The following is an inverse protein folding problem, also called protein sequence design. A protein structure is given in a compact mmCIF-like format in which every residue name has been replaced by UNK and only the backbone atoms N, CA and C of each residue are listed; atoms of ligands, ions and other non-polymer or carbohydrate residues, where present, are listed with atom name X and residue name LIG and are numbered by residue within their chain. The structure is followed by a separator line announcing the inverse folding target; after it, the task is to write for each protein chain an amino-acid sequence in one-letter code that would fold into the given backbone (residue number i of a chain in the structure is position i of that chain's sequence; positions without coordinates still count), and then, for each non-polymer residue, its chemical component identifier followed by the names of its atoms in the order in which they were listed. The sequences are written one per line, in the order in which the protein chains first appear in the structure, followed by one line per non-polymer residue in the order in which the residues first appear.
data_IF_835034366662
#
_entry.id   IF_835034366662
#
_cell.length_a   1.000
_cell.length_b   1.000
_cell.length_c   1.000
_cell.angle_alpha   90.00
_cell.angle_beta   90.00
_cell.angle_gamma   90.00
#
_symmetry.space_group_name_H-M   'P 1'
#
loop_
_entity.id
_entity.type
_entity.pdbx_description
1 polymer ?
#
# COMPACT_ATOMS: atom_id res chain seq x y z
N UNK A 1 -24.68 12.86 -1.10
CA UNK A 1 -24.38 11.93 -1.67
C UNK A 1 -23.75 10.69 -0.73
N UNK A 2 -24.47 9.33 -0.82
CA UNK A 2 -24.00 7.84 0.11
C UNK A 2 -22.54 7.90 -0.21
N UNK A 3 -21.34 7.99 0.48
CA UNK A 3 -20.43 7.61 0.71
C UNK A 3 -20.51 6.07 0.40
N UNK A 4 -19.49 5.78 -0.97
CA UNK A 4 -19.32 4.48 -1.50
C UNK A 4 -18.57 3.58 -0.25
N UNK A 5 -19.49 2.36 -0.10
CA UNK A 5 -18.92 1.17 0.86
C UNK A 5 -17.97 0.67 0.46
N UNK A 6 -16.30 0.93 -0.16
CA UNK A 6 -15.60 0.08 -1.19
C UNK A 6 -15.26 -1.46 -0.27
N UNK A 7 -15.34 -1.87 0.88
CA UNK A 7 -15.38 -2.85 1.90
C UNK A 7 -16.37 -3.85 1.32
N UNK A 8 -17.51 -3.30 1.35
CA UNK A 8 -18.86 -3.48 0.57
C UNK A 8 -17.83 -4.76 -0.54
N UNK A 9 -17.86 -3.37 -1.51
CA UNK A 9 -18.01 -3.28 -3.30
C UNK A 9 -16.81 -4.82 -3.51
N UNK A 10 -15.95 -5.07 -2.37
CA UNK A 10 -14.58 -5.75 -2.13
C UNK A 10 -15.26 -6.84 -1.93
N UNK A 11 -15.79 -7.59 -1.06
CA UNK A 11 -16.90 -8.59 -0.84
C UNK A 11 -17.60 -9.51 -1.51
N UNK A 12 -18.42 -8.43 -2.46
CA UNK A 12 -19.18 -8.97 -3.38
C UNK A 12 -18.06 -9.18 -4.72
N UNK A 13 -17.27 -8.28 -4.65
CA UNK A 13 -16.63 -8.32 -6.14
C UNK A 13 -15.88 -10.18 -5.68
N UNK A 14 -15.74 -10.31 -3.96
CA UNK A 14 -14.65 -11.76 -4.01
C UNK A 14 -15.62 -12.63 -3.99
N UNK A 15 -16.95 -12.65 -3.98
CA UNK A 15 -18.46 -13.56 -3.47
C UNK A 15 -18.40 -13.83 -5.42
N UNK A 16 -18.68 -12.99 -6.45
CA UNK A 16 -18.88 -13.27 -7.73
C UNK A 16 -17.22 -13.64 -8.58
N UNK A 17 -16.42 -13.56 -7.91
CA UNK A 17 -15.20 -14.32 -9.07
C UNK A 17 -14.21 -15.39 -8.22
N UNK A 18 -14.56 -15.63 -6.99
CA UNK A 18 -13.60 -16.12 -6.25
C UNK A 18 -15.03 -17.92 -5.98
N UNK A 19 -15.02 -18.39 -6.68
CA UNK A 19 -15.71 -19.89 -6.62
C UNK A 19 -14.78 -21.02 -5.88
N UNK A 20 -15.44 -21.87 -5.48
CA UNK A 20 -14.48 -23.31 -4.63
C UNK A 20 -13.83 -23.93 -5.60
N UNK A 21 -12.70 -23.54 -5.77
CA UNK A 21 -11.49 -24.46 -6.48
C UNK A 21 -10.81 -23.88 -7.67
N UNK A 22 -11.14 -22.36 -7.76
CA UNK A 22 -10.42 -21.56 -8.85
C UNK A 22 -10.26 -19.98 -7.82
N UNK A 23 -8.98 -19.77 -7.36
CA UNK A 23 -8.41 -18.25 -7.03
C UNK A 23 -7.75 -17.60 -8.18
N UNK A 24 -8.56 -16.47 -8.56
CA UNK A 24 -7.73 -15.46 -9.68
C UNK A 24 -7.04 -14.95 -8.82
N UNK A 25 -5.70 -14.47 -9.90
CA UNK A 25 -4.59 -13.90 -9.71
C UNK A 25 -4.68 -12.19 -9.42
N UNK A 26 -3.96 -12.41 -8.00
CA UNK A 26 -4.06 -10.46 -8.03
C UNK A 26 -3.10 -10.03 -7.42
N UNK A 27 -2.33 -9.20 -8.23
CA UNK A 27 -1.00 -8.07 -7.52
C UNK A 27 -1.46 -7.01 -6.64
N UNK A 28 -0.93 -7.18 -5.94
CA UNK A 28 -1.11 -6.49 -4.41
C UNK A 28 0.17 -5.29 -4.55
N UNK A 29 0.02 -4.38 -5.08
CA UNK A 29 0.84 -3.37 -4.79
C UNK A 29 1.12 -2.97 -3.57
N UNK A 30 2.68 -3.04 -2.54
CA UNK A 30 2.71 -2.94 -1.29
C UNK A 30 3.85 -1.95 -0.91
N UNK A 31 4.09 -1.18 0.18
CA UNK A 31 5.15 -0.36 0.39
C UNK A 31 5.58 -0.45 1.70
N UNK A 32 5.37 -1.32 2.44
CA UNK A 32 5.77 -2.33 3.47
C UNK A 32 5.34 -3.18 4.39
N UNK A 33 5.60 -4.42 5.02
CA UNK A 33 4.65 -5.52 5.39
C UNK A 33 4.06 -5.15 6.50
N UNK A 34 4.25 -4.47 7.39
CA UNK A 34 3.02 -3.88 8.46
C UNK A 34 1.68 -3.36 7.76
N UNK A 35 1.80 -3.03 6.59
CA UNK A 35 0.49 -2.57 6.14
C UNK A 35 0.05 -3.56 5.06
N UNK A 36 0.98 -4.18 4.82
CA UNK A 36 0.51 -5.79 3.58
C UNK A 36 0.01 -6.28 4.20
N UNK A 37 0.37 -6.93 5.94
CA UNK A 37 0.15 -7.82 6.95
C UNK A 37 -1.54 -8.07 6.69
N UNK A 38 -2.32 -7.64 6.95
CA UNK A 38 -3.72 -7.43 6.81
C UNK A 38 -4.49 -8.21 5.82
N UNK A 39 -3.76 -7.41 4.86
CA UNK A 39 -4.26 -7.08 3.60
C UNK A 39 -3.90 -8.65 2.75
N UNK A 40 -2.67 -9.32 2.90
CA UNK A 40 -2.14 -10.75 3.07
C UNK A 40 -3.53 -11.77 3.32
N UNK A 41 -3.90 -11.48 4.70
CA UNK A 41 -4.46 -12.45 5.69
C UNK A 41 -5.62 -12.66 4.95
N UNK A 42 -6.19 -11.15 4.69
CA UNK A 42 -7.67 -11.16 3.92
C UNK A 42 -7.57 -12.08 2.50
N UNK A 43 -6.99 -11.24 1.58
CA UNK A 43 -6.70 -11.88 0.31
C UNK A 43 -6.27 -13.32 -0.42
N UNK A 44 -5.36 -13.58 0.65
CA UNK A 44 -4.60 -14.94 0.16
C UNK A 44 -5.81 -16.33 0.79
N UNK A 45 -6.50 -15.77 1.40
CA UNK A 45 -7.86 -17.37 1.51
C UNK A 45 -8.71 -17.42 0.21
N UNK A 46 -8.64 -15.54 -1.12
CA UNK A 46 -9.67 -16.44 -2.21
C UNK A 46 -8.79 -15.83 -3.43
N UNK A 47 -7.71 -15.52 -3.52
CA UNK A 47 -6.59 -15.05 -4.31
C UNK A 47 -5.34 -15.98 -4.25
N UNK A 48 -4.78 -15.85 -5.86
CA UNK A 48 -3.45 -16.19 -5.39
C UNK A 48 -2.56 -15.18 -5.68
N UNK A 49 -1.83 -14.71 -4.43
CA UNK A 49 -1.79 -12.95 -4.04
C UNK A 49 -0.38 -13.17 -5.06
N UNK A 50 0.24 -11.90 -5.61
CA UNK A 50 1.87 -11.76 -5.59
C UNK A 50 1.64 -10.40 -5.12
N UNK A 51 3.10 -10.55 -4.40
CA UNK A 51 3.13 -8.56 -3.72
C UNK A 51 4.16 -8.02 -4.87
N UNK A 52 3.47 -6.83 -5.10
CA UNK A 52 4.52 -5.64 -6.00
C UNK A 52 4.79 -4.74 -5.46
N UNK A 53 6.07 -4.85 -5.22
CA UNK A 53 7.08 -3.72 -4.46
C UNK A 53 7.46 -2.96 -4.99
N UNK A 54 6.64 -1.79 -5.25
CA UNK A 54 7.30 -0.39 -6.86
C UNK A 54 7.04 0.83 -5.39
N UNK A 55 8.00 1.50 -4.99
CA UNK A 55 8.33 2.33 -4.18
C UNK A 55 9.22 3.18 -4.60
N UNK A 56 9.48 4.01 -5.46
CA UNK A 56 10.43 5.10 -6.41
C UNK A 56 10.67 5.99 -4.84
N UNK A 57 8.88 6.11 -4.49
CA UNK A 57 9.02 7.50 -3.33
C UNK A 57 10.12 7.36 -2.37
N UNK A 58 10.09 5.69 -1.25
CA UNK A 58 11.10 5.65 -0.31
C UNK A 58 12.56 6.15 -0.15
N UNK A 59 12.63 6.95 0.43
CA UNK A 59 13.66 7.53 1.28
C UNK A 59 14.52 7.70 2.29
N UNK A 60 15.63 7.51 2.80
CA UNK A 60 16.48 6.93 2.56
C UNK A 60 17.07 5.34 1.65
N UNK A 61 17.49 5.25 0.55
CA UNK A 61 17.59 4.10 0.00
C UNK A 61 18.01 2.78 1.13
N UNK A 62 18.41 3.32 1.93
CA UNK A 62 18.79 1.87 3.04
C UNK A 62 16.98 1.40 3.60
N UNK A 63 16.31 2.74 3.94
CA UNK A 63 15.26 2.42 4.49
C UNK A 63 13.97 1.66 3.23
N UNK A 64 14.41 1.94 1.96
CA UNK A 64 14.06 0.92 0.91
C UNK A 64 13.94 -0.11 1.16
N UNK A 65 15.29 -0.79 0.96
CA UNK A 65 15.89 -1.95 1.11
C UNK A 65 15.81 -2.78 2.33
N UNK A 66 15.69 -1.97 3.57
CA UNK A 66 14.87 -2.49 5.03
C UNK A 66 13.49 -2.95 5.15
N UNK A 67 12.41 -2.20 4.48
CA UNK A 67 11.21 -2.62 4.35
C UNK A 67 11.02 -3.73 3.01
N UNK A 68 11.67 -3.91 1.90
CA UNK A 68 11.79 -4.94 0.87
C UNK A 68 12.19 -6.24 1.53
N UNK A 69 12.93 -5.97 2.76
CA UNK A 69 13.99 -7.22 3.15
C UNK A 69 13.17 -7.66 4.15
N UNK A 70 11.93 -7.21 4.89
CA UNK A 70 10.95 -7.12 5.92
C UNK A 70 10.16 -7.98 5.31
N UNK A 71 9.37 -7.18 4.51
CA UNK A 71 8.14 -7.85 3.48
C UNK A 71 8.47 -9.16 3.05
N UNK A 72 9.68 -9.67 2.23
CA UNK A 72 10.13 -10.99 1.99
C UNK A 72 10.50 -11.96 3.35
N UNK A 73 10.97 -11.48 4.40
CA UNK A 73 10.94 -12.46 5.26
C UNK A 73 9.13 -12.44 6.05
N UNK A 74 8.57 -11.85 5.87
CA UNK A 74 6.93 -11.17 6.31
C UNK A 74 6.43 -12.61 5.59
N UNK A 75 6.43 -12.71 4.13
CA UNK A 75 5.56 -13.49 3.31
C UNK A 75 6.11 -14.82 3.37
N UNK A 76 7.59 -15.00 3.70
CA UNK A 76 8.47 -16.69 3.82
C UNK A 76 7.49 -17.07 5.07
N UNK A 77 7.47 -16.41 6.16
CA UNK A 77 7.01 -17.08 7.80
C UNK A 77 5.33 -17.37 7.88
N UNK A 78 4.50 -16.26 6.90
CA UNK A 78 3.08 -15.83 7.22
C UNK A 78 2.72 -17.36 6.74
N UNK A 79 2.03 -17.83 7.60
CA UNK A 79 0.97 -19.05 6.81
C UNK A 79 -0.18 -18.72 6.38
N UNK A 80 -0.32 -18.85 4.92
CA UNK A 80 -1.60 -18.62 3.95
C UNK A 80 -2.11 -19.83 3.45
N UNK A 81 -3.63 -19.55 2.58
CA UNK A 81 -4.35 -21.03 2.42
C UNK A 81 -3.51 -21.15 0.69
N UNK A 82 -3.20 -19.55 0.18
CA UNK A 82 -2.67 -20.09 -1.47
C UNK A 82 -1.35 -19.12 -1.16
N UNK A 83 0.08 -19.82 -1.44
CA UNK A 83 1.08 -19.25 -1.50
C UNK A 83 1.31 -17.92 -1.85
N UNK A 84 1.60 -17.09 -1.34
CA UNK A 84 2.23 -15.52 -2.01
C UNK A 84 3.38 -15.04 -2.11
N UNK A 85 2.97 -14.86 -3.67
CA UNK A 85 4.50 -14.47 -4.50
C UNK A 85 5.21 -12.99 -4.35
N UNK A 86 6.62 -12.58 -4.33
CA UNK A 86 6.78 -11.34 -4.34
C UNK A 86 7.87 -11.05 -5.49
N UNK A 87 7.47 -9.90 -6.31
CA UNK A 87 8.10 -9.44 -6.93
C UNK A 87 8.38 -7.97 -6.39
N UNK A 88 9.89 -7.21 -6.89
CA UNK A 88 10.57 -5.87 -6.86
C UNK A 88 10.09 -5.42 -8.18
N UNK A 89 9.56 -3.65 -8.19
CA UNK A 89 10.10 -3.43 -8.87
C UNK A 89 10.96 -2.40 -8.89
N UNK A 90 11.44 -1.58 -10.44
CA UNK A 90 12.56 -0.99 -10.32
C UNK A 90 12.31 0.38 -9.25
N UNK A 91 13.51 0.51 -8.09
CA UNK A 91 14.04 1.68 -7.56
C UNK A 91 14.17 2.86 -8.45
N UNK A 92 13.70 3.48 -8.82
CA UNK A 92 13.89 4.70 -9.79
C UNK A 92 13.19 6.09 -8.94
N UNK A 93 14.13 6.57 -8.18
CA UNK A 93 13.69 7.67 -7.47
C UNK A 93 13.59 8.91 -7.99
N UNK A 94 13.93 9.26 -9.42
CA UNK A 94 13.85 10.45 -10.28
C UNK A 94 12.18 10.05 -11.35
N UNK A 95 11.91 9.46 -11.23
CA UNK A 95 10.07 9.12 -11.77
C UNK A 95 9.73 9.70 -10.36
N UNK A 96 9.87 9.55 -9.18
CA UNK A 96 8.93 10.24 -7.54
C UNK A 96 9.54 11.60 -8.04
N UNK A 97 10.82 12.02 -7.72
CA UNK A 97 11.11 13.57 -7.72
C UNK A 97 10.89 14.15 -8.93
N UNK A 98 10.49 13.95 -10.24
CA UNK A 98 10.04 14.66 -11.60
C UNK A 98 8.74 14.56 -11.44
N UNK A 99 7.60 13.64 -10.98
CA UNK A 99 6.31 13.51 -10.75
C UNK A 99 6.11 14.94 -9.54
N UNK A 100 6.60 15.06 -8.28
CA UNK A 100 6.82 15.97 -6.75
C UNK A 100 7.07 17.20 -7.35
N UNK A 101 7.55 17.56 -8.08
CA UNK A 101 8.35 18.82 -8.50
C UNK A 101 7.24 19.78 -8.64
N UNK A 102 7.42 20.67 -8.11
CA UNK A 102 6.16 22.17 -7.54
C UNK A 102 5.31 21.70 -6.81
N UNK A 103 5.46 20.33 -5.79
CA UNK A 103 4.55 20.00 -4.75
C UNK A 103 5.82 20.15 -3.79
N UNK A 104 6.54 20.25 -3.11
CA UNK A 104 7.53 20.05 -1.76
C UNK A 104 6.91 20.43 -0.54
N UNK A 105 6.31 21.44 -1.11
CA UNK A 105 5.36 22.14 0.40
C UNK A 105 4.05 21.79 0.67
N UNK A 106 3.42 20.89 -0.21
CA UNK A 106 2.00 20.24 -0.28
C UNK A 106 2.16 19.51 0.84
N UNK A 107 0.97 19.82 2.15
CA UNK A 107 0.96 18.88 2.88
C UNK A 107 0.92 17.38 2.61
N UNK A 108 1.02 16.44 3.70
CA UNK A 108 1.17 14.92 3.84
C UNK A 108 -0.51 14.84 3.84
N UNK A 109 -1.05 13.90 2.47
CA UNK A 109 -2.62 13.84 2.33
C UNK A 109 -2.77 14.60 1.17
N UNK A 110 -2.18 15.92 0.74
CA UNK A 110 -2.67 16.33 -0.58
C UNK A 110 -2.59 15.88 -1.96
N UNK A 111 -2.31 16.89 -2.67
CA UNK A 111 -2.18 16.52 -4.11
C UNK A 111 -0.98 16.00 -4.48
N UNK A 112 0.42 16.12 -4.01
CA UNK A 112 1.42 15.30 -4.33
C UNK A 112 1.61 14.15 -4.22
N UNK A 113 0.49 13.47 -2.67
CA UNK A 113 0.55 12.45 -2.26
C UNK A 113 -1.06 11.51 -3.32
N UNK A 114 -1.45 11.99 -3.79
CA UNK A 114 -2.39 11.84 -5.00
C UNK A 114 -1.52 11.40 -6.44
N UNK A 115 -0.76 12.05 -6.75
CA UNK A 115 -0.17 12.28 -7.81
C UNK A 115 0.55 10.76 -7.27
N UNK A 116 1.68 10.65 -6.28
CA UNK A 116 2.43 9.71 -5.67
C UNK A 116 1.58 7.78 -5.64
N UNK A 117 0.26 8.05 -5.53
CA UNK A 117 -0.64 7.20 -6.00
C UNK A 117 -1.09 6.66 -7.48
N UNK A 118 -1.35 7.90 -8.09
CA UNK A 118 -1.27 7.36 -9.50
C UNK A 118 -0.16 6.86 -10.19
N UNK A 119 1.50 7.50 -9.45
CA UNK A 119 2.54 6.87 -10.08
C UNK A 119 2.80 5.45 -9.58
N UNK A 120 2.61 5.20 -8.50
CA UNK A 120 2.81 3.82 -8.21
C UNK A 120 1.80 2.35 -8.42
N UNK A 121 0.38 3.60 -8.60
CA UNK A 121 -0.86 2.32 -9.32
C UNK A 121 -0.80 2.29 -10.49
N UNK A 122 -0.36 2.99 -11.34
CA UNK A 122 0.20 3.30 -12.91
C UNK A 122 1.16 1.96 -13.15
N UNK A 123 1.88 1.98 -12.58
CA UNK A 123 3.23 0.93 -12.53
C UNK A 123 2.72 -0.47 -11.95
N UNK A 124 1.39 -0.39 -11.27
CA UNK A 124 1.07 -1.83 -10.84
C UNK A 124 0.32 -2.41 -11.76
N UNK A 125 -0.73 -1.16 -12.39
CA UNK A 125 -1.56 -2.22 -13.58
C UNK A 125 -0.86 -2.14 -14.95
N UNK A 126 -0.08 -1.30 -15.07
CA UNK A 126 1.25 -1.78 -16.44
C UNK A 126 1.62 -3.09 -16.37
N UNK A 127 2.01 -3.48 -14.91
CA UNK A 127 2.69 -4.73 -14.52
C UNK A 127 1.54 -5.96 -14.38
N UNK A 128 0.45 -5.59 -13.93
CA UNK A 128 -1.07 -6.41 -13.77
C UNK A 128 -0.81 -7.17 -15.17
N UNK A 129 -1.23 -6.11 -16.24
CA UNK A 129 -1.55 -6.39 -17.40
C UNK A 129 -0.78 -7.11 -18.68
N UNK A 130 0.34 -6.83 -18.30
CA UNK A 130 1.89 -7.73 -18.67
C UNK A 130 1.90 -8.76 -18.38
N UNK A 131 1.84 -9.33 -17.63
CA UNK A 131 1.68 -10.26 -16.95
C UNK A 131 0.30 -11.41 -16.51
N UNK A 132 -0.73 -10.77 -17.37
CA UNK A 132 -1.80 -11.26 -16.95
C UNK A 132 -2.10 -11.78 -15.54
N UNK A 133 -2.52 -10.88 -14.93
CA UNK A 133 -3.32 -10.91 -13.73
C UNK A 133 -4.75 -10.10 -14.07
N UNK A 134 -5.53 -11.17 -13.35
CA UNK A 134 -6.99 -11.14 -13.28
C UNK A 134 -7.68 -9.59 -12.45
N UNK A 135 -6.72 -9.52 -11.55
CA UNK A 135 -6.87 -7.90 -10.59
C UNK A 135 -5.61 -7.26 -10.15
N UNK A 136 -5.93 -6.10 -10.00
CA UNK A 136 -4.71 -5.72 -8.86
C UNK A 136 -5.52 -4.26 -7.86
N UNK A 137 -4.97 -4.50 -6.97
CA UNK A 137 -4.86 -3.63 -5.62
C UNK A 137 -3.70 -2.97 -5.01
N UNK A 138 -4.16 -2.28 -4.12
CA UNK A 138 -3.33 -1.77 -3.33
C UNK A 138 -3.52 -1.76 -1.81
N UNK A 139 -2.03 -2.28 -0.66
CA UNK A 139 -2.41 -2.15 0.62
C UNK A 139 -2.59 -0.60 1.17
N UNK A 140 -2.42 0.14 0.33
CA UNK A 140 -2.43 1.98 0.65
C UNK A 140 -3.94 2.70 1.64
N UNK A 141 -4.93 1.58 1.00
CA UNK A 141 -6.23 1.87 1.69
C UNK A 141 -6.07 1.23 3.69
N UNK A 142 -4.97 0.62 3.98
CA UNK A 142 -5.40 0.17 5.25
C UNK A 142 -4.84 1.58 6.42
N UNK A 143 -3.83 2.18 5.50
CA UNK A 143 -3.59 3.62 6.71
C UNK A 143 -4.82 5.03 6.66
N UNK A 144 -4.59 4.77 8.12
CA UNK A 144 -5.92 6.14 8.62
C UNK A 144 -5.21 7.48 7.87
N UNK A 145 -3.89 7.66 7.63
CA UNK A 145 -3.72 8.82 7.25
C UNK A 145 -3.84 8.42 5.47
N UNK A 146 -3.89 7.29 4.84
CA UNK A 146 -4.52 7.75 3.62
C UNK A 146 -6.11 7.91 2.96
N UNK A 147 -6.51 8.81 2.19
CA UNK A 147 -7.92 8.76 1.30
C UNK A 147 -8.25 7.59 0.31
N UNK A 148 -8.88 6.91 0.92
CA UNK A 148 -9.35 5.40 0.50
C UNK A 148 -10.15 5.38 -1.20
N UNK A 149 -10.92 6.42 -0.82
CA UNK A 149 -11.69 7.34 -2.17
C UNK A 149 -10.81 7.93 -3.06
N UNK A 150 -10.10 8.43 -2.94
CA UNK A 150 -8.95 9.11 -4.43
C UNK A 150 -8.17 7.89 -4.68
N UNK A 151 -7.64 6.71 -3.65
CA UNK A 151 -7.06 5.55 -3.84
C UNK A 151 -8.14 4.70 -5.04
N UNK A 152 -8.87 4.53 -5.02
CA UNK A 152 -9.87 3.67 -5.47
C UNK A 152 -10.67 4.25 -6.99
N UNK A 153 -10.68 5.88 -6.28
CA UNK A 153 -11.04 6.37 -7.99
C UNK A 153 -9.59 6.47 -8.96
N UNK A 154 -8.52 6.77 -8.36
CA UNK A 154 -7.26 6.54 -9.61
C UNK A 154 -7.04 4.66 -9.90
N UNK A 155 -7.52 4.20 -8.92
CA UNK A 155 -7.90 2.60 -9.51
C UNK A 155 -8.77 2.12 -10.94
N UNK A 156 -9.59 2.94 -10.41
CA UNK A 156 -10.96 2.35 -11.11
C UNK A 156 -10.37 2.98 -12.34
N UNK A 157 -9.67 3.89 -12.94
CA UNK A 157 -9.46 4.96 -13.99
C UNK A 157 -8.28 4.35 -14.41
N UNK A 158 -6.76 3.93 -13.84
CA UNK A 158 -6.06 3.21 -14.27
C UNK A 158 -6.80 1.65 -15.08
N UNK A 159 -7.68 1.07 -14.32
CA UNK A 159 -8.28 -0.19 -14.52
C UNK A 159 -8.87 -0.35 -15.90
N UNK A 160 -9.39 0.80 -16.29
CA UNK A 160 -10.11 1.62 -17.75
C UNK A 160 -9.14 1.94 -18.75
N UNK A 161 -8.10 2.66 -18.23
CA UNK A 161 -6.64 2.95 -19.09
C UNK A 161 -5.95 1.80 -19.54
N UNK A 162 -5.68 0.59 -18.60
CA UNK A 162 -5.38 -0.50 -18.81
C UNK A 162 -5.01 -1.65 -19.05
N UNK A 163 -7.12 -1.72 -19.10
CA UNK A 163 -7.67 -3.20 -19.39
C UNK A 163 -7.59 -4.16 -18.33
N UNK A 164 -7.42 -3.87 -17.16
CA UNK A 164 -7.11 -4.87 -16.30
C UNK A 164 -8.20 -4.64 -14.93
N UNK A 165 -8.61 -5.44 -14.15
CA UNK A 165 -9.75 -5.23 -12.96
C UNK A 165 -9.30 -4.95 -12.16
N UNK A 166 -9.26 -3.71 -11.01
CA UNK A 166 -9.33 -3.17 -10.16
C UNK A 166 -10.12 -3.61 -8.92
N UNK A 167 -9.77 -4.18 -7.65
CA UNK A 167 -9.85 -4.93 -6.69
C UNK A 167 -10.61 -3.71 -6.01
N UNK A 168 -11.47 -3.16 -5.69
CA UNK A 168 -11.92 -1.82 -4.63
C UNK A 168 -11.48 -2.51 -3.24
N UNK A 169 -10.78 -1.63 -2.63
CA UNK A 169 -10.76 -1.97 -1.16
C UNK A 169 -10.57 -0.57 -0.74
N UNK A 170 -11.17 -1.22 1.02
CA UNK A 170 -10.65 -0.31 2.26
C UNK A 170 -10.58 -0.51 3.41
N UNK A 171 -9.11 -1.72 3.68
CA UNK A 171 -8.49 -2.29 4.34
C UNK A 171 -8.42 -1.68 5.71
N UNK A 172 -8.95 -0.56 5.97
CA UNK A 172 -9.43 0.06 7.25
C UNK A 172 -10.60 -0.54 8.16
N UNK A 173 -11.70 -0.58 7.41
CA UNK A 173 -12.94 -0.86 7.53
C UNK A 173 -12.74 -2.53 8.25
N UNK A 174 -13.64 -3.14 9.32
CA UNK A 174 -13.41 -4.53 10.17
C UNK A 174 -12.32 -4.17 10.82
N UNK A 175 -11.81 -3.05 11.39
CA UNK A 175 -10.41 -3.10 12.01
C UNK A 175 -9.29 -3.60 11.88
N UNK A 176 -9.73 -3.24 10.36
CA UNK A 176 -8.05 -4.23 9.52
C UNK A 176 -6.79 -2.81 10.02
N UNK A 177 -6.87 -1.87 10.41
CA UNK A 177 -5.38 -1.31 10.91
C UNK A 177 -4.83 -2.02 12.11
N UNK A 178 -6.08 -1.72 13.07
CA UNK A 178 -5.51 -2.47 14.55
C UNK A 178 -5.31 -4.16 14.09
N UNK A 179 -5.94 -4.73 13.69
CA UNK A 179 -5.20 -6.00 13.02
C UNK A 179 -4.08 -6.42 12.35
N UNK A 180 -3.72 -5.52 11.50
CA UNK A 180 -2.13 -4.89 11.19
C UNK A 180 -1.25 -4.80 12.23
N UNK A 181 -1.73 -3.96 12.63
CA UNK A 181 -0.72 -3.67 14.36
C UNK A 181 -0.75 -4.87 14.94
N UNK A 182 -1.40 -5.77 15.38
CA UNK A 182 -1.31 -7.13 16.21
C UNK A 182 -0.48 -8.04 15.55
N UNK A 183 -0.90 -8.39 13.80
CA UNK A 183 0.21 -8.91 13.29
C UNK A 183 1.45 -8.85 13.28
N UNK A 184 1.51 -6.75 13.59
CA UNK A 184 3.16 -6.80 13.23
C UNK A 184 3.90 -6.53 14.54
N UNK A 185 3.28 -6.97 15.76
CA UNK A 185 3.24 -7.12 17.09
C UNK A 185 3.78 -8.57 16.54
N UNK A 186 3.05 -9.50 16.94
CA UNK A 186 3.38 -10.94 16.37
C UNK A 186 4.57 -11.33 16.06
N UNK A 187 4.71 -10.62 14.79
CA UNK A 187 6.13 -11.07 13.85
C UNK A 187 7.36 -10.17 14.20
N UNK A 188 6.95 -9.30 15.00
CA UNK A 188 8.56 -8.46 15.29
C UNK A 188 8.67 -7.66 14.32
N UNK A 189 7.60 -7.49 13.50
CA UNK A 189 7.99 -6.35 12.45
C UNK A 189 8.23 -4.63 12.24
N UNK A 190 9.56 -4.73 11.56
CA UNK A 190 9.81 -3.32 11.58
C UNK A 190 8.60 -2.40 11.25
N UNK A 191 8.41 -1.20 11.89
CA UNK A 191 7.71 -0.19 11.82
C UNK A 191 8.59 0.83 11.49
N UNK A 192 7.78 1.64 10.70
CA UNK A 192 8.51 3.21 10.28
C UNK A 192 7.35 3.80 10.62
N UNK A 193 8.25 5.35 11.27
CA UNK A 193 7.40 6.30 11.94
C UNK A 193 6.90 7.32 10.77
N UNK A 194 7.37 7.38 9.47
CA UNK A 194 6.80 8.22 8.39
C UNK A 194 6.33 7.37 6.96
N UNK A 195 5.65 8.13 6.08
CA UNK A 195 4.96 7.82 4.89
C UNK A 195 5.97 6.60 4.14
N UNK A 196 7.47 7.55 3.63
CA UNK A 196 8.33 6.90 2.99
C UNK A 196 9.36 8.14 1.95
N UNK A 197 8.63 9.01 2.03
CA UNK A 197 9.17 9.79 1.10
C UNK A 197 10.00 11.07 1.96
N UNK A 198 10.81 11.78 1.50
CA UNK A 198 11.47 12.59 1.72
C UNK A 198 11.07 13.66 2.40
N UNK A 199 9.85 14.23 2.03
CA UNK A 199 8.80 15.21 2.63
C UNK A 199 7.93 15.10 3.90
N UNK A 200 7.60 13.79 3.76
CA UNK A 200 7.04 13.00 4.98
C UNK A 200 7.82 12.63 6.49
N UNK A 201 9.08 12.32 5.76
CA UNK A 201 10.12 11.99 6.86
C UNK A 201 10.31 13.49 7.02
N UNK A 202 10.72 14.54 6.56
CA UNK A 202 11.49 16.38 6.68
C UNK A 202 10.08 16.53 7.67
N UNK A 203 8.80 15.90 7.75
CA UNK A 203 7.82 16.88 8.42
C UNK A 203 7.71 16.26 9.66
N UNK A 204 7.96 15.04 9.87
CA UNK A 204 7.86 14.38 10.70
C UNK A 204 9.24 14.69 11.87
N UNK A 205 10.58 14.63 11.27
CA UNK A 205 11.47 14.75 11.75
C UNK A 205 11.60 16.02 12.69
N UNK A 206 11.00 17.42 11.72
CA UNK A 206 10.38 18.51 12.79
C UNK A 206 9.36 18.44 14.12
N UNK A 207 8.05 17.85 13.70
CA UNK A 207 7.34 17.64 14.44
C UNK A 207 7.78 16.85 15.71
N UNK A 208 9.12 15.24 15.44
CA UNK A 208 9.69 15.24 16.98
C UNK A 208 10.57 16.01 17.71
N UNK A 209 10.94 16.99 16.51
CA UNK A 209 11.99 17.92 17.27
C UNK A 209 11.49 19.17 18.24
N UNK A 210 10.32 19.32 17.55
CA UNK A 210 9.20 20.53 18.35
C UNK A 210 8.54 19.81 19.89
N UNK A 211 8.46 18.56 19.25
CA UNK A 211 8.01 17.79 20.92
C UNK A 211 8.96 18.02 21.93
N UNK A 212 10.28 17.47 21.54
CA UNK A 212 11.35 17.01 22.41
C UNK A 212 11.86 18.57 22.89
N UNK A 213 11.43 19.80 21.91
CA UNK A 213 11.87 21.10 23.14
C UNK A 213 10.96 21.70 23.91
N UNK A 214 9.66 21.06 23.41
CA UNK A 214 8.43 21.62 24.40
C UNK A 214 8.65 20.83 25.83
N UNK A 215 8.93 19.34 25.51
CA UNK A 215 9.18 18.67 26.81
C UNK A 215 10.28 18.94 28.11
N UNK A 216 11.39 19.68 27.11
CA UNK A 216 12.25 20.23 27.60
C UNK A 216 12.40 21.99 28.39
N UNK A 217 11.14 21.85 27.85
CA UNK A 217 10.51 24.05 28.61
C UNK A 217 9.44 23.38 30.01
N UNK A 218 9.02 22.09 29.99
CA UNK A 218 8.67 21.94 31.21
C UNK A 218 8.91 21.22 32.27
N UNK A 219 10.02 20.96 32.42
CA UNK A 219 11.34 20.54 33.21
C UNK A 219 11.80 21.88 33.89
#
# INVERSE_FOLDING_TARGET
MNKKNYQKIMEDLIRENCTAGEAPSLLLHSCCAPCSSYCIACLAEHFHVTVFYYNPNIYPPEEYHMRAKEQKRFIAEFPTKYPVSFVEGAYDTQRFYDMAKGMEEIPEGGERCFACYRLRLSEAASYAKAHGFDFFTTTLSISPLKNAEKLNQIGAELADSFGVRYLFSDFKKKEGYKKSTEISKEYHMYRQYYCGCVYSKRDRDREIALRRQQEEQIL
#
